data_IF_546799000015
#
_entry.id   IF_546799000015
#
_cell.length_a   1.000
_cell.length_b   1.000
_cell.length_c   1.000
_cell.angle_alpha   90.00
_cell.angle_beta   90.00
_cell.angle_gamma   90.00
#
_symmetry.space_group_name_H-M   'P 1'
#
loop_
_entity.id
_entity.type
_entity.pdbx_description
1 polymer ?
#
# COMPACT_ATOMS: atom_id res chain seq x y z
N UNK A 1 26.37 -74.57 6.34
CA UNK A 1 25.28 -74.64 7.09
C UNK A 1 26.05 -73.02 7.54
N UNK A 2 25.20 -72.02 6.56
CA UNK A 2 25.10 -70.48 7.34
C UNK A 2 25.96 -69.43 7.69
N UNK A 3 25.91 -68.56 7.62
CA UNK A 3 25.76 -67.45 6.89
C UNK A 3 26.38 -66.33 7.19
N UNK A 4 26.89 -65.17 5.82
CA UNK A 4 26.70 -63.90 5.82
C UNK A 4 26.47 -62.51 6.37
N UNK A 5 27.34 -61.73 6.58
CA UNK A 5 27.51 -60.55 5.54
C UNK A 5 29.28 -59.43 6.03
N UNK A 6 29.59 -58.76 5.32
CA UNK A 6 30.51 -58.11 5.52
C UNK A 6 30.20 -57.24 5.22
N UNK A 7 30.93 -55.75 6.00
CA UNK A 7 30.34 -54.47 5.62
C UNK A 7 32.20 -53.74 5.71
N UNK A 8 32.81 -52.87 4.56
CA UNK A 8 34.09 -52.83 4.44
C UNK A 8 33.72 -51.24 3.89
N UNK A 9 34.18 -50.33 4.94
CA UNK A 9 34.35 -48.51 4.81
C UNK A 9 35.29 -48.17 3.38
N UNK A 10 33.93 -47.47 2.58
CA UNK A 10 34.44 -46.57 1.29
C UNK A 10 34.25 -45.07 1.69
N UNK A 11 35.22 -44.46 1.41
CA UNK A 11 34.96 -42.86 1.35
C UNK A 11 34.45 -42.32 0.07
N UNK A 12 33.24 -41.50 0.71
CA UNK A 12 32.81 -40.59 -0.52
C UNK A 12 33.19 -39.36 -0.81
N UNK A 13 32.80 -39.09 -1.97
CA UNK A 13 33.57 -37.60 -2.26
C UNK A 13 32.58 -36.17 -2.31
N UNK A 14 33.10 -34.88 -1.96
CA UNK A 14 32.14 -34.07 -1.86
C UNK A 14 31.62 -33.69 -3.48
N UNK A 15 30.33 -33.44 -3.25
CA UNK A 15 29.65 -32.13 -4.28
C UNK A 15 29.82 -30.99 -4.22
N UNK A 16 30.37 -30.12 -5.31
CA UNK A 16 30.41 -28.90 -5.44
C UNK A 16 29.27 -28.41 -5.41
N UNK A 17 29.36 -26.83 -5.32
CA UNK A 17 27.87 -25.90 -4.83
C UNK A 17 26.72 -26.35 -5.55
N UNK A 18 25.99 -26.32 -4.93
CA UNK A 18 24.19 -26.16 -5.47
C UNK A 18 24.19 -24.28 -5.93
N UNK A 19 24.02 -24.51 -7.15
CA UNK A 19 23.19 -23.06 -7.23
C UNK A 19 22.30 -22.49 -6.46
N UNK A 20 22.31 -21.21 -5.74
CA UNK A 20 21.21 -20.45 -5.11
C UNK A 20 19.65 -20.90 -5.93
N UNK A 21 19.03 -21.65 -5.11
CA UNK A 21 17.38 -21.35 -5.82
C UNK A 21 17.21 -20.53 -5.02
N UNK A 22 16.87 -19.29 -5.93
CA UNK A 22 16.04 -18.38 -5.63
C UNK A 22 14.47 -19.13 -5.48
N UNK A 23 14.17 -18.87 -3.58
CA UNK A 23 13.16 -19.44 -2.70
C UNK A 23 12.17 -17.89 -3.20
N UNK A 24 11.67 -18.07 -4.31
CA UNK A 24 10.50 -17.39 -4.74
C UNK A 24 9.65 -17.37 -3.54
N UNK A 25 9.59 -16.14 -2.69
CA UNK A 25 8.66 -16.25 -1.90
C UNK A 25 6.81 -16.07 -2.31
N UNK A 26 6.80 -17.14 -1.87
CA UNK A 26 5.58 -17.92 -2.30
C UNK A 26 4.39 -17.08 -1.56
N UNK A 27 4.37 -16.14 -0.24
CA UNK A 27 3.63 -16.01 0.40
C UNK A 27 3.69 -14.54 0.07
N UNK A 28 3.92 -13.89 -0.86
CA UNK A 28 3.48 -12.20 -0.95
C UNK A 28 2.28 -12.25 -1.88
N UNK A 29 1.24 -11.18 -0.62
CA UNK A 29 0.20 -11.02 -0.87
C UNK A 29 -0.36 -10.56 -1.86
N UNK A 30 -0.99 -10.82 -2.69
CA UNK A 30 -1.29 -10.27 -3.97
C UNK A 30 -2.38 -9.17 -3.91
N UNK A 31 -2.31 -8.11 -3.98
CA UNK A 31 -3.54 -7.22 -4.26
C UNK A 31 -4.61 -7.44 -4.94
N UNK A 32 -5.92 -7.71 -4.45
CA UNK A 32 -6.83 -8.17 -4.60
C UNK A 32 -8.16 -7.84 -4.67
N UNK A 33 -8.31 -6.48 -5.24
CA UNK A 33 -9.62 -5.30 -4.91
C UNK A 33 -10.07 -6.27 -6.51
N UNK A 34 -11.97 -6.73 -5.83
CA UNK A 34 -12.52 -7.51 -6.43
C UNK A 34 -13.29 -6.35 -7.72
N UNK A 35 -13.06 -6.91 -9.06
CA UNK A 35 -13.71 -5.54 -10.15
C UNK A 35 -15.27 -5.13 -9.31
N UNK A 36 -15.14 -3.71 -9.97
CA UNK A 36 -16.30 -3.03 -9.85
C UNK A 36 -17.16 -2.37 -10.93
N UNK A 37 -17.94 -2.26 -11.20
CA UNK A 37 -18.82 -1.32 -11.92
C UNK A 37 -18.30 0.06 -12.04
N UNK A 38 -17.76 0.87 -12.83
CA UNK A 38 -17.15 2.22 -12.68
C UNK A 38 -18.60 2.83 -13.81
N UNK A 39 -19.20 3.74 -12.82
CA UNK A 39 -20.16 4.60 -13.43
C UNK A 39 -19.13 5.56 -14.69
N UNK A 40 -19.81 5.27 -15.54
CA UNK A 40 -18.99 5.42 -16.96
C UNK A 40 -19.56 7.18 -17.24
N UNK A 41 -18.39 7.93 -16.82
CA UNK A 41 -18.09 8.91 -16.90
C UNK A 41 -17.34 9.50 -18.26
N UNK A 42 -17.75 10.19 -19.20
CA UNK A 42 -16.28 10.08 -20.32
C UNK A 42 -14.88 11.03 -19.61
N UNK A 43 -14.18 9.77 -19.41
CA UNK A 43 -12.77 10.75 -18.24
C UNK A 43 -11.75 11.04 -19.47
N UNK A 44 -12.28 11.64 -20.28
CA UNK A 44 -10.82 11.50 -21.37
C UNK A 44 -10.15 13.11 -20.60
N UNK A 45 -10.95 13.91 -20.60
CA UNK A 45 -10.22 15.80 -19.89
C UNK A 45 -9.86 15.94 -18.75
N UNK A 46 -10.26 15.30 -17.53
CA UNK A 46 -10.12 15.67 -16.69
C UNK A 46 -8.74 15.72 -15.64
N UNK A 47 -8.32 16.82 -14.84
CA UNK A 47 -7.44 17.07 -13.92
C UNK A 47 -7.97 16.92 -12.65
N UNK A 48 -6.78 16.52 -12.31
CA UNK A 48 -7.07 16.32 -10.48
C UNK A 48 -5.61 17.58 -9.75
N UNK A 49 -6.02 19.04 -9.27
CA UNK A 49 -5.51 19.75 -9.33
C UNK A 49 -5.10 20.01 -11.03
N UNK A 50 -3.12 19.90 -10.58
CA UNK A 50 -2.09 20.24 -12.21
C UNK A 50 -2.28 18.59 -12.56
N UNK A 51 -2.51 17.69 -11.86
CA UNK A 51 -1.83 16.66 -12.92
C UNK A 51 -3.55 15.80 -13.52
N UNK A 52 -3.61 15.12 -14.62
CA UNK A 52 -4.09 14.66 -15.64
C UNK A 52 -4.49 13.31 -15.13
N UNK A 53 -6.08 13.15 -14.93
CA UNK A 53 -6.81 12.08 -14.17
C UNK A 53 -5.87 10.83 -14.11
N UNK A 54 -5.19 10.45 -15.65
CA UNK A 54 -5.65 9.28 -16.48
C UNK A 54 -3.28 8.75 -15.40
N UNK A 55 -2.88 9.62 -15.29
CA UNK A 55 -1.56 10.48 -14.21
C UNK A 55 -1.86 9.98 -12.75
N UNK A 56 -3.15 10.36 -12.23
CA UNK A 56 -3.53 10.67 -10.80
C UNK A 56 -3.70 9.52 -10.55
N UNK A 57 -4.17 8.43 -11.28
CA UNK A 57 -5.01 7.07 -11.59
C UNK A 57 -3.35 6.20 -11.81
N UNK A 58 -2.47 6.30 -12.53
CA UNK A 58 -1.28 5.25 -11.94
C UNK A 58 -0.50 5.35 -11.34
N UNK A 59 -0.73 7.02 -10.98
CA UNK A 59 0.46 7.37 -9.15
C UNK A 59 -0.33 6.38 -7.96
N UNK A 60 -1.74 6.57 -8.35
CA UNK A 60 -2.27 5.90 -6.88
C UNK A 60 -2.18 4.43 -6.97
N UNK A 61 -2.61 3.96 -8.56
CA UNK A 61 -2.91 2.46 -8.76
C UNK A 61 -0.84 1.91 -7.83
N UNK A 62 0.12 2.27 -8.19
CA UNK A 62 1.55 2.25 -8.18
C UNK A 62 1.61 2.49 -6.62
N UNK A 63 1.24 3.40 -6.21
CA UNK A 63 1.44 3.41 -4.98
C UNK A 63 0.50 2.15 -3.82
N UNK A 64 -0.69 1.67 -4.19
CA UNK A 64 -1.57 0.83 -4.15
C UNK A 64 -0.58 -0.57 -3.73
N UNK A 65 -0.01 -0.81 -4.94
CA UNK A 65 0.86 -1.74 -4.92
C UNK A 65 1.98 -2.06 -4.47
N UNK A 66 2.62 -0.77 -4.21
CA UNK A 66 3.87 -0.78 -2.81
C UNK A 66 3.42 -1.29 -1.51
N UNK A 67 1.95 -0.15 -1.10
CA UNK A 67 1.42 -0.35 0.36
C UNK A 67 1.41 -1.52 0.91
N UNK A 68 1.08 -2.26 0.35
CA UNK A 68 0.38 -3.58 0.82
C UNK A 68 1.68 -4.11 1.40
N UNK A 69 2.59 -4.05 1.13
CA UNK A 69 4.09 -5.06 1.42
C UNK A 69 4.47 -3.85 2.29
N UNK A 70 4.04 -2.88 3.15
CA UNK A 70 4.40 -2.11 4.11
C UNK A 70 4.02 -2.84 5.65
N UNK A 71 5.15 -2.95 6.34
CA UNK A 71 5.13 -3.24 7.73
C UNK A 71 4.70 -2.09 8.55
N UNK A 72 3.32 -2.64 9.02
CA UNK A 72 2.91 -1.23 10.59
C UNK A 72 3.51 -0.55 11.00
N UNK A 73 3.75 0.36 10.20
CA UNK A 73 4.14 1.69 11.31
C UNK A 73 3.01 2.87 11.14
N UNK A 74 2.09 2.89 11.42
CA UNK A 74 0.50 3.75 11.30
C UNK A 74 0.70 3.91 13.27
N UNK A 75 0.15 5.27 12.93
CA UNK A 75 -0.37 5.88 14.44
C UNK A 75 -1.74 5.81 14.77
N UNK A 76 -2.47 6.21 16.11
CA UNK A 76 -3.96 6.20 15.93
C UNK A 76 -3.82 6.85 15.28
N UNK A 77 -5.01 7.66 15.11
CA UNK A 77 -6.55 8.71 14.40
C UNK A 77 -6.55 9.34 15.53
N UNK A 78 -5.95 11.04 15.89
CA UNK A 78 -5.50 11.27 17.32
C UNK A 78 -7.53 11.91 17.36
N UNK A 79 -7.35 12.39 18.29
CA UNK A 79 -9.13 12.94 18.63
C UNK A 79 -9.22 14.74 17.71
N UNK A 80 -7.77 14.91 17.98
CA UNK A 80 -7.57 16.60 17.53
C UNK A 80 -8.43 16.74 16.38
N UNK A 81 -8.24 18.53 15.92
CA UNK A 81 -8.06 18.67 14.62
C UNK A 81 -7.72 17.95 13.31
N UNK A 82 -6.48 18.15 14.08
CA UNK A 82 -5.74 17.06 13.09
C UNK A 82 -6.64 15.84 12.21
N UNK A 83 -7.08 14.57 13.72
CA UNK A 83 -7.59 13.50 12.89
C UNK A 83 -8.88 13.80 12.13
N UNK A 84 -9.87 14.96 12.92
CA UNK A 84 -10.85 15.13 11.79
C UNK A 84 -10.90 15.50 10.39
N UNK A 85 -9.52 16.55 10.51
CA UNK A 85 -9.49 16.83 9.09
C UNK A 85 -8.88 15.52 8.12
N UNK A 86 -8.63 14.98 9.00
CA UNK A 86 -8.25 13.59 8.04
C UNK A 86 -9.36 12.56 7.68
N UNK A 87 -10.38 12.34 8.95
CA UNK A 87 -11.56 11.95 8.98
C UNK A 87 -12.60 12.23 7.66
N UNK A 88 -12.20 13.52 7.60
CA UNK A 88 -13.08 14.53 6.33
C UNK A 88 -12.38 14.03 4.89
N UNK A 89 -11.13 13.85 4.73
CA UNK A 89 -10.51 13.59 3.65
C UNK A 89 -11.14 12.09 3.26
N UNK A 90 -11.19 11.34 3.91
CA UNK A 90 -11.50 9.94 3.93
C UNK A 90 -12.82 9.71 3.33
N UNK A 91 -13.58 10.78 4.19
CA UNK A 91 -15.18 10.86 3.75
C UNK A 91 -15.30 11.51 2.31
N UNK A 92 -14.49 12.58 2.28
CA UNK A 92 -14.46 12.61 0.67
C UNK A 92 -14.26 11.59 -0.85
N UNK A 93 -13.32 10.76 -0.12
CA UNK A 93 -12.89 9.50 -1.49
C UNK A 93 -14.63 8.53 -1.11
N UNK A 94 -14.73 8.41 0.11
CA UNK A 94 -15.95 7.47 -0.30
C UNK A 94 -17.49 8.18 -0.66
N UNK A 95 -17.40 8.87 -0.10
CA UNK A 95 -18.47 9.52 -1.27
C UNK A 95 -18.16 9.89 -3.03
N UNK A 96 -16.66 9.95 -3.56
CA UNK A 96 -16.49 9.73 -4.76
C UNK A 96 -17.08 8.33 -5.35
N UNK A 97 -16.98 7.60 -4.21
CA UNK A 97 -16.92 6.05 -4.85
C UNK A 97 -18.46 5.75 -4.87
N UNK A 98 -19.18 6.77 -3.76
CA UNK A 98 -20.66 6.22 -3.92
C UNK A 98 -21.21 7.10 -5.01
N UNK A 99 -21.03 7.85 -5.72
CA UNK A 99 -21.31 8.49 -6.77
C UNK A 99 -20.60 8.21 -7.99
N UNK A 100 -21.49 9.01 -9.10
CA UNK A 100 -21.29 8.94 -10.33
C UNK A 100 -20.61 9.71 -10.49
N UNK A 101 -19.37 9.70 -9.78
CA UNK A 101 -17.93 10.62 -10.27
C UNK A 101 -16.68 10.26 -11.03
N UNK A 102 -15.92 10.80 -11.20
CA UNK A 102 -15.13 10.53 -12.78
C UNK A 102 -13.62 10.27 -11.65
N UNK A 103 -13.93 10.54 -10.25
CA UNK A 103 -13.33 10.12 -9.06
C UNK A 103 -13.16 8.65 -9.08
N UNK A 104 -14.43 8.02 -9.18
CA UNK A 104 -14.78 6.52 -8.30
C UNK A 104 -14.12 5.62 -8.95
N UNK A 105 -13.51 5.49 -10.08
CA UNK A 105 -12.57 4.19 -10.46
C UNK A 105 -11.42 4.29 -9.46
N UNK A 106 -10.97 5.60 -8.81
CA UNK A 106 -9.32 5.60 -8.49
C UNK A 106 -10.22 5.56 -6.38
N UNK A 107 -10.84 5.38 -6.43
CA UNK A 107 -11.50 6.05 -5.18
C UNK A 107 -11.29 5.58 -4.24
N UNK A 108 -11.61 4.33 -4.34
CA UNK A 108 -11.32 2.80 -2.49
C UNK A 108 -10.15 2.89 -2.93
N UNK A 109 -9.03 2.80 -4.06
CA UNK A 109 -7.87 2.20 -3.75
C UNK A 109 -7.13 3.86 -3.36
N UNK A 110 -7.49 5.11 -3.32
CA UNK A 110 -7.09 6.15 -2.98
C UNK A 110 -7.31 6.64 -1.09
N UNK A 111 -8.45 6.15 -0.84
CA UNK A 111 -8.95 5.28 1.09
C UNK A 111 -8.38 4.56 1.14
N UNK A 112 -7.51 3.56 0.42
CA UNK A 112 -6.79 2.21 1.26
C UNK A 112 -5.28 2.65 1.29
N UNK A 113 -5.13 3.65 0.31
CA UNK A 113 -3.73 4.29 0.71
C UNK A 113 -3.58 5.42 1.61
N UNK A 114 -4.44 6.00 1.90
CA UNK A 114 -4.54 7.60 2.91
C UNK A 114 -4.04 6.83 3.89
N UNK A 115 -4.42 6.29 4.66
CA UNK A 115 -4.43 5.62 6.03
C UNK A 115 -2.84 5.55 5.97
N UNK A 116 -2.16 4.86 5.35
CA UNK A 116 -0.57 4.56 5.66
C UNK A 116 0.18 5.78 5.24
N UNK A 117 -0.15 6.19 4.14
CA UNK A 117 0.43 7.70 4.00
C UNK A 117 0.61 8.81 4.96
N UNK A 118 -0.47 9.08 5.66
CA UNK A 118 -1.14 10.04 6.33
C UNK A 118 -0.42 9.84 7.78
N UNK A 119 -1.07 8.45 8.27
CA UNK A 119 -1.04 8.23 9.54
C UNK A 119 0.22 7.51 10.06
N UNK A 120 1.47 7.91 9.23
CA UNK A 120 2.81 7.26 9.05
C UNK A 120 3.48 8.14 10.54
N UNK A 121 4.42 6.90 11.59
CA UNK A 121 4.73 7.45 12.66
C UNK A 121 6.15 8.24 12.26
N UNK A 122 6.35 9.43 12.32
CA UNK A 122 7.86 10.02 12.18
C UNK A 122 8.92 9.58 12.22
N UNK A 123 8.71 8.95 13.74
CA UNK A 123 9.85 7.98 14.48
C UNK A 123 9.34 6.68 15.34
N UNK A 124 9.96 6.27 15.81
CA UNK A 124 9.64 4.84 16.86
C UNK A 124 9.62 5.53 18.49
N UNK A 125 10.13 6.66 18.60
CA UNK A 125 10.19 7.25 19.34
C UNK A 125 9.09 8.53 19.61
N UNK A 126 8.59 9.31 18.37
CA UNK A 126 7.55 9.97 18.44
C UNK A 126 6.57 9.76 19.12
N UNK A 127 5.74 11.01 19.71
CA UNK A 127 5.00 11.49 20.82
C UNK A 127 3.57 11.67 19.95
N UNK A 128 2.51 12.00 20.63
CA UNK A 128 0.93 12.03 20.28
C UNK A 128 1.16 13.58 19.45
N UNK A 129 2.06 14.35 19.90
CA UNK A 129 1.86 15.78 19.74
C UNK A 129 2.65 15.70 18.11
N UNK A 130 4.17 15.02 18.07
CA UNK A 130 4.05 14.99 16.46
C UNK A 130 3.47 14.43 15.36
N UNK A 131 3.00 13.18 16.10
CA UNK A 131 1.91 12.92 15.32
C UNK A 131 0.74 13.86 14.49
N UNK A 132 0.56 14.19 15.73
CA UNK A 132 -0.70 15.42 15.40
C UNK A 132 0.21 16.02 14.18
N UNK A 133 0.86 17.13 14.61
CA UNK A 133 1.38 17.80 13.81
C UNK A 133 2.45 17.09 12.02
N UNK A 134 2.74 15.81 12.04
CA UNK A 134 2.96 15.33 11.05
C UNK A 134 1.84 15.29 10.04
N UNK A 135 0.68 14.44 11.03
CA UNK A 135 -0.56 14.63 9.42
C UNK A 135 -0.89 15.79 9.18
N UNK A 136 -1.24 16.97 10.23
CA UNK A 136 -1.02 18.24 9.75
C UNK A 136 -0.42 18.60 8.43
N UNK A 137 0.66 18.54 8.99
CA UNK A 137 1.65 18.40 7.38
C UNK A 137 1.28 17.74 5.81
N UNK A 138 1.03 16.79 6.01
CA UNK A 138 0.70 15.45 4.90
C UNK A 138 -0.41 16.34 4.74
N UNK A 139 -1.67 16.02 5.57
CA UNK A 139 -2.91 16.82 5.03
C UNK A 139 -2.95 17.99 4.27
N UNK A 140 -1.77 19.05 4.47
CA UNK A 140 -2.22 20.34 4.13
C UNK A 140 -1.48 19.74 2.31
N UNK A 141 0.13 19.45 2.30
CA UNK A 141 0.17 18.77 0.90
C UNK A 141 -0.55 18.03 0.49
N UNK A 142 -1.67 17.18 0.79
CA UNK A 142 -2.22 16.29 -0.07
C UNK A 142 -3.61 17.60 -0.27
N UNK A 143 -3.92 18.15 0.55
CA UNK A 143 -5.14 19.13 -0.51
C UNK A 143 -4.54 20.37 -0.83
N UNK A 144 -3.37 20.54 -0.96
CA UNK A 144 -2.48 21.06 -2.11
C UNK A 144 -2.64 20.83 -3.55
N UNK A 145 -2.86 19.72 -3.60
CA UNK A 145 -2.59 18.21 -5.28
C UNK A 145 -4.00 18.71 -5.37
N UNK A 146 -5.23 19.46 -4.26
CA UNK A 146 -7.01 19.56 -5.20
C UNK A 146 -6.71 21.11 -5.70
N UNK A 147 -5.68 21.58 -4.94
CA UNK A 147 -5.97 23.24 -5.75
C UNK A 147 -5.95 22.94 -7.07
N UNK A 148 -6.65 24.21 -7.79
CA UNK A 148 -6.46 24.44 -9.29
C UNK A 148 -5.26 25.17 -9.28
#
# INVERSE_FOLDING_TARGET
MADLWEDKGGRVPSPTGLASTIVTDQNKIKPNLPDYELFPSEIKNKTWGNIRHVSFCNIVNNVYDEIVYYRRNISNVPSSRAGKSFIEVLTFWIKQFNADSDLNSVALKVFMVLPTLILQKPSATSKSKEHSAAIERRLVLWKQLRRP
#
